data_IF_356801718586
#
_entry.id   IF_356801718586
#
_cell.length_a   1.000
_cell.length_b   1.000
_cell.length_c   1.000
_cell.angle_alpha   90.00
_cell.angle_beta   90.00
_cell.angle_gamma   90.00
#
_symmetry.space_group_name_H-M   'P 1'
#
loop_
_entity.id
_entity.type
_entity.pdbx_description
1 polymer ?
#
# COMPACT_ATOMS: atom_id res chain seq x y z
N UNK A 1 -0.41 1.98 -11.31
CA UNK A 1 -0.67 3.65 -11.17
C UNK A 1 0.12 4.80 -11.66
N UNK A 2 -0.64 5.66 -11.62
CA UNK A 2 0.82 6.79 -12.43
C UNK A 2 1.26 8.02 -10.86
N UNK A 3 2.56 7.87 -10.86
CA UNK A 3 3.31 8.57 -10.36
C UNK A 3 2.70 9.69 -9.29
N UNK A 4 1.64 10.40 -10.00
CA UNK A 4 1.44 11.42 -10.05
C UNK A 4 0.06 11.44 -9.38
N UNK A 5 -1.02 10.05 -9.11
CA UNK A 5 -1.85 9.59 -8.53
C UNK A 5 -1.41 9.49 -6.73
N UNK A 6 -0.33 8.77 -7.17
CA UNK A 6 0.05 8.74 -6.08
C UNK A 6 0.47 9.40 -4.96
N UNK A 7 1.08 10.75 -5.59
CA UNK A 7 1.37 11.56 -4.52
C UNK A 7 0.41 12.69 -4.28
N UNK A 8 -0.85 12.49 -5.43
CA UNK A 8 -2.02 13.35 -5.24
C UNK A 8 -2.61 12.82 -4.07
N UNK A 9 -2.81 11.04 -3.75
CA UNK A 9 -4.10 10.63 -2.90
C UNK A 9 -2.68 10.66 -1.43
N UNK A 10 -1.80 10.53 -1.48
CA UNK A 10 -0.73 10.20 -0.02
C UNK A 10 -0.38 11.66 0.36
N UNK A 11 -0.05 12.68 -0.80
CA UNK A 11 0.68 13.87 -0.01
C UNK A 11 2.38 13.60 -0.08
N UNK A 12 2.67 12.46 -0.33
CA UNK A 12 4.06 12.14 -0.18
C UNK A 12 4.98 11.89 -1.44
N UNK A 13 6.29 11.93 -1.37
CA UNK A 13 6.78 11.75 -2.34
C UNK A 13 6.84 10.25 -2.94
N UNK A 14 7.43 10.02 -4.19
CA UNK A 14 7.56 8.28 -4.55
C UNK A 14 8.41 7.61 -3.43
N UNK A 15 9.70 8.39 -3.35
CA UNK A 15 10.62 7.83 -2.33
C UNK A 15 9.78 7.65 -0.66
N UNK A 16 9.62 8.31 -0.22
CA UNK A 16 9.02 8.31 0.64
C UNK A 16 7.94 7.28 1.11
N UNK A 17 6.94 7.66 0.04
CA UNK A 17 6.08 6.22 -0.31
C UNK A 17 6.68 4.72 -0.28
N UNK A 18 7.38 4.75 -0.95
CA UNK A 18 9.06 2.97 -1.57
C UNK A 18 9.23 3.29 -0.12
N UNK A 19 9.70 4.27 0.55
CA UNK A 19 10.65 3.99 2.18
C UNK A 19 9.50 3.71 3.04
N UNK A 20 8.48 4.05 3.38
CA UNK A 20 7.43 3.74 4.03
C UNK A 20 6.73 2.42 3.87
N UNK A 21 6.46 1.48 2.71
CA UNK A 21 6.40 0.24 2.03
C UNK A 21 6.91 -0.84 2.50
N UNK A 22 8.33 -0.26 1.86
CA UNK A 22 9.88 -0.95 2.48
C UNK A 22 9.84 -1.08 4.46
N UNK A 23 9.16 -0.15 4.95
CA UNK A 23 9.67 -0.37 6.51
C UNK A 23 8.34 -1.28 6.99
N UNK A 24 7.75 -1.55 6.31
CA UNK A 24 6.33 -2.48 7.04
C UNK A 24 6.93 -3.75 6.87
N UNK A 25 6.36 -4.24 8.28
CA UNK A 25 7.10 -5.52 8.41
C UNK A 25 6.06 -6.36 7.81
N UNK A 26 5.09 -6.88 7.03
CA UNK A 26 4.67 -7.68 6.47
C UNK A 26 5.44 -8.09 4.97
N UNK A 27 6.19 -6.64 4.73
CA UNK A 27 6.51 -6.55 3.59
C UNK A 27 8.25 -7.47 3.41
N UNK A 28 8.14 -8.27 2.80
CA UNK A 28 9.07 -9.49 2.72
C UNK A 28 10.23 -9.24 1.67
N UNK A 29 9.40 -8.37 0.76
CA UNK A 29 9.62 -8.06 -0.65
C UNK A 29 9.89 -6.44 -0.47
N UNK A 30 11.59 -6.04 -1.20
CA UNK A 30 11.97 -4.58 -1.64
C UNK A 30 10.95 -4.20 -2.53
N UNK A 31 9.80 -3.17 -2.49
CA UNK A 31 8.79 -2.54 -3.56
C UNK A 31 9.70 -1.78 -4.32
N UNK A 32 9.77 -1.89 -5.18
CA UNK A 32 10.37 -0.73 -6.56
C UNK A 32 9.45 0.13 -7.08
N UNK A 33 10.12 1.27 -7.60
CA UNK A 33 8.94 1.93 -8.14
C UNK A 33 8.42 1.73 -9.68
N UNK A 34 8.62 0.75 -10.28
CA UNK A 34 8.15 -0.63 -11.17
C UNK A 34 7.19 -1.75 -10.86
N UNK A 35 7.32 -1.75 -9.54
CA UNK A 35 6.21 -2.52 -8.95
C UNK A 35 4.87 -1.37 -8.68
N UNK A 36 5.06 -0.35 -8.31
CA UNK A 36 4.16 0.78 -7.44
C UNK A 36 3.30 0.79 -8.92
N UNK A 37 4.23 0.85 -9.94
CA UNK A 37 3.84 1.45 -11.35
C UNK A 37 2.64 0.19 -11.69
N UNK A 38 3.32 -0.60 -11.73
CA UNK A 38 2.36 -1.69 -12.67
C UNK A 38 1.36 -2.60 -11.22
N UNK A 39 1.05 -1.76 -10.18
CA UNK A 39 0.51 -2.20 -8.78
C UNK A 39 -0.83 -1.32 -9.36
N UNK A 40 -2.30 -1.69 -9.32
CA UNK A 40 -3.33 -1.33 -8.85
C UNK A 40 -3.35 -0.53 -7.33
N UNK A 41 -4.50 0.34 -7.83
CA UNK A 41 -4.75 1.34 -6.84
C UNK A 41 -4.91 0.84 -5.63
N UNK A 42 -6.41 -0.36 -5.37
CA UNK A 42 -6.54 -1.28 -4.58
C UNK A 42 -5.50 -2.23 -3.83
N UNK A 43 -4.82 -2.49 -4.55
CA UNK A 43 -3.20 -3.00 -4.03
C UNK A 43 -2.52 -2.55 -3.39
N UNK A 44 -1.98 -1.46 -3.73
CA UNK A 44 -1.44 0.05 -3.50
C UNK A 44 -2.14 0.24 -1.69
N UNK A 45 -3.47 0.02 -1.50
CA UNK A 45 -4.15 0.34 -0.24
C UNK A 45 -4.17 -0.17 0.69
N UNK A 46 -4.01 -1.75 0.59
CA UNK A 46 -4.14 -3.00 0.86
C UNK A 46 -2.75 -3.71 1.35
N UNK A 47 -1.91 -2.78 0.54
CA UNK A 47 -0.63 -2.69 0.94
C UNK A 47 -0.38 -2.21 2.35
N UNK A 48 -0.44 -1.23 1.96
CA UNK A 48 -0.33 0.31 2.98
C UNK A 48 -0.97 0.15 4.43
N UNK A 49 -2.56 -0.30 3.84
CA UNK A 49 -3.16 -0.45 5.19
C UNK A 49 -3.04 -2.03 6.17
N UNK A 50 -2.53 -2.27 5.42
CA UNK A 50 -1.76 -3.87 6.32
C UNK A 50 -3.27 -4.60 6.87
N UNK A 51 -3.66 -5.34 5.68
CA UNK A 51 -4.81 -6.24 6.10
C UNK A 51 -5.72 -5.96 7.21
N UNK A 52 -6.86 -4.97 7.18
CA UNK A 52 -8.04 -4.74 7.93
C UNK A 52 -8.77 -5.58 7.83
N UNK A 53 -8.65 -6.85 7.65
CA UNK A 53 -9.69 -7.98 7.36
C UNK A 53 -9.46 -8.95 8.50
N UNK A 54 -9.10 -8.65 9.63
CA UNK A 54 -9.75 -9.65 11.18
C UNK A 54 -10.79 -8.96 11.35
N UNK A 55 -11.94 -8.49 10.60
CA UNK A 55 -13.48 -8.40 11.40
C UNK A 55 -13.98 -8.54 9.98
N UNK A 56 -14.25 -9.38 9.78
CA UNK A 56 -15.09 -10.81 9.61
C UNK A 56 -16.20 -10.44 10.46
N UNK A 57 -17.29 -10.03 10.26
CA UNK A 57 -18.67 -10.02 10.83
C UNK A 57 -19.22 -11.36 10.74
N UNK A 58 -18.93 -11.91 12.27
CA UNK A 58 -18.80 -13.36 13.00
C UNK A 58 -19.58 -12.55 14.25
N UNK A 59 -20.67 -13.00 14.57
CA UNK A 59 -21.48 -12.93 15.62
C UNK A 59 -22.15 -11.80 16.32
N UNK A 60 -23.27 -11.53 15.43
CA UNK A 60 -24.00 -11.37 16.07
C UNK A 60 -24.97 -12.18 17.20
N UNK A 61 -24.60 -11.87 18.32
CA UNK A 61 -25.37 -12.74 19.37
C UNK A 61 -26.97 -12.63 19.49
#
# INVERSE_FOLDING_TARGET
>A
MNNKDLIDETGWTLTEIINRINSLPHIKQKITQEDLQNMSKVEFQEMIIGHKSSTERSNHL
#
